data_IF_720069850767
#
_entry.id   IF_720069850767
#
_cell.length_a   1.000
_cell.length_b   1.000
_cell.length_c   1.000
_cell.angle_alpha   90.00
_cell.angle_beta   90.00
_cell.angle_gamma   90.00
#
_symmetry.space_group_name_H-M   'P 1'
#
loop_
_entity.id
_entity.type
_entity.pdbx_description
1 polymer ?
#
# COMPACT_ATOMS: atom_id res chain seq x y z
N UNK A 1 -37.67 -5.93 -12.04
CA UNK A 1 -36.38 -5.11 -11.85
C UNK A 1 -36.64 -4.23 -10.66
N UNK A 2 -36.21 -5.30 -9.73
CA UNK A 2 -35.79 -4.98 -7.92
C UNK A 2 -34.85 -3.98 -8.16
N UNK A 3 -34.41 -2.60 -7.86
CA UNK A 3 -32.81 -2.08 -7.42
C UNK A 3 -33.06 -2.31 -6.24
N UNK A 4 -31.95 -3.61 -5.74
CA UNK A 4 -31.73 -3.30 -4.07
C UNK A 4 -30.40 -2.37 -4.26
N UNK A 5 -31.25 -1.24 -3.82
CA UNK A 5 -30.13 0.05 -3.12
C UNK A 5 -29.57 -0.73 -1.89
N UNK A 6 -27.82 -1.21 -2.08
CA UNK A 6 -27.38 -1.43 -1.15
C UNK A 6 -26.53 -0.67 -0.70
N UNK A 7 -27.30 -0.44 0.98
CA UNK A 7 -26.56 0.25 1.76
C UNK A 7 -25.00 0.21 1.40
N UNK A 8 -24.18 1.01 1.01
CA UNK A 8 -22.70 1.27 1.03
C UNK A 8 -22.49 1.45 2.34
N UNK A 9 -22.02 0.00 3.04
CA UNK A 9 -21.50 0.18 4.45
C UNK A 9 -20.21 0.89 4.62
N UNK A 10 -19.90 1.59 5.60
CA UNK A 10 -18.52 2.60 5.89
C UNK A 10 -17.51 1.86 5.84
N UNK A 11 -16.39 1.85 5.54
CA UNK A 11 -15.59 1.29 5.42
C UNK A 11 -15.20 0.65 6.93
N UNK A 12 -14.71 -0.34 7.28
CA UNK A 12 -14.12 -0.95 8.44
C UNK A 12 -12.74 0.17 8.85
N UNK A 13 -13.23 0.60 10.40
CA UNK A 13 -12.26 0.94 10.94
C UNK A 13 -11.21 0.45 11.36
N UNK A 14 -9.73 1.32 10.90
CA UNK A 14 -8.38 0.18 11.18
C UNK A 14 -8.31 0.20 12.82
N UNK A 15 -8.10 -1.26 12.91
CA UNK A 15 -7.52 -2.33 14.36
C UNK A 15 -7.03 -1.08 15.07
N UNK A 16 -7.63 -1.00 16.57
CA UNK A 16 -6.67 -0.50 17.44
C UNK A 16 -5.42 -1.07 18.03
N UNK A 17 -4.31 -0.62 18.44
CA UNK A 17 -3.66 -2.04 18.47
C UNK A 17 -2.66 -2.89 17.98
N UNK A 18 -3.06 -2.46 17.06
CA UNK A 18 -2.91 -3.34 15.28
C UNK A 18 -1.62 -3.96 15.59
N UNK A 19 -1.20 -5.44 15.59
CA UNK A 19 0.09 -6.10 15.39
C UNK A 19 0.04 -6.75 13.90
N UNK A 20 0.70 -5.69 13.11
CA UNK A 20 0.96 -5.91 11.78
C UNK A 20 1.77 -7.35 11.35
N UNK A 21 0.91 -7.91 9.86
CA UNK A 21 2.40 -8.84 9.16
C UNK A 21 2.27 -8.48 7.62
N UNK A 22 3.25 -8.59 6.46
CA UNK A 22 3.52 -8.10 5.06
C UNK A 22 4.03 -9.34 5.10
N UNK A 23 2.63 -9.75 3.96
CA UNK A 23 2.91 -11.25 3.39
C UNK A 23 2.89 -11.02 1.59
N UNK A 24 3.50 -10.04 1.08
CA UNK A 24 3.65 -9.89 -0.20
C UNK A 24 4.36 -11.25 -1.40
N UNK A 25 4.96 -12.07 -0.66
CA UNK A 25 6.26 -13.21 -1.23
C UNK A 25 5.41 -14.39 -0.85
N UNK A 26 4.16 -14.47 -0.62
CA UNK A 26 2.74 -15.34 -0.56
C UNK A 26 2.07 -15.47 0.58
N UNK A 27 1.32 -15.82 0.54
CA UNK A 27 0.34 -15.80 2.17
C UNK A 27 0.29 -17.03 2.81
N UNK A 28 0.66 -17.15 3.96
CA UNK A 28 0.90 -18.10 4.98
C UNK A 28 0.49 -17.56 6.07
N UNK A 29 0.04 -18.91 6.93
CA UNK A 29 -1.13 -18.64 8.22
C UNK A 29 -0.11 -17.45 9.34
N UNK A 30 -0.99 -16.13 9.28
CA UNK A 30 -0.53 -15.52 10.53
C UNK A 30 0.48 -16.04 11.38
N UNK A 31 1.36 -15.32 12.15
CA UNK A 31 1.72 -15.67 13.16
C UNK A 31 0.72 -15.29 14.37
N UNK A 32 0.66 -15.99 15.63
CA UNK A 32 0.09 -15.83 16.97
C UNK A 32 0.42 -14.60 17.50
N UNK A 33 -1.06 -13.80 17.39
CA UNK A 33 -1.24 -12.70 17.64
C UNK A 33 -1.07 -11.15 16.96
N UNK A 34 -0.93 -12.17 15.74
CA UNK A 34 -1.23 -11.28 14.33
C UNK A 34 -2.77 -10.79 14.46
N UNK A 35 -3.01 -9.08 14.03
CA UNK A 35 -4.49 -9.15 13.97
C UNK A 35 -4.96 -8.07 12.57
N UNK A 36 -3.52 -7.98 11.95
CA UNK A 36 -3.78 -7.27 10.73
C UNK A 36 -3.49 -7.71 9.33
N UNK A 37 -3.05 -8.36 8.53
CA UNK A 37 -2.21 -8.97 7.57
C UNK A 37 -2.73 -7.93 6.10
N UNK A 38 -1.00 -7.64 5.34
CA UNK A 38 -1.35 -6.98 3.95
C UNK A 38 -1.42 -8.75 2.93
N UNK A 39 -1.80 -8.55 1.89
CA UNK A 39 -1.80 -9.51 1.09
C UNK A 39 -1.88 -9.18 -0.54
N UNK A 40 -0.80 -9.20 -1.37
CA UNK A 40 -1.23 -9.41 -2.69
C UNK A 40 -2.83 -9.65 -3.50
N UNK A 41 -3.22 -8.41 -4.00
CA UNK A 41 -4.78 -8.26 -4.57
C UNK A 41 -4.69 -10.05 -5.13
N UNK A 42 -3.77 -10.90 -6.20
CA UNK A 42 -3.66 -12.31 -6.18
C UNK A 42 -4.17 -13.28 -5.08
N UNK A 43 -3.88 -13.14 -3.56
CA UNK A 43 -4.34 -13.75 -2.90
C UNK A 43 -5.28 -13.55 -2.30
N UNK A 44 -5.85 -14.88 -1.25
CA UNK A 44 -6.94 -14.67 -0.23
C UNK A 44 -6.73 -13.57 0.96
N UNK A 45 -7.67 -13.17 1.58
CA UNK A 45 -7.93 -12.32 2.84
C UNK A 45 -7.46 -13.48 3.84
N UNK A 46 -6.70 -13.02 4.83
CA UNK A 46 -6.70 -13.95 6.28
C UNK A 46 -7.71 -13.91 6.88
N UNK A 47 -8.52 -15.30 6.74
CA UNK A 47 -9.54 -15.42 8.03
C UNK A 47 -9.36 -14.92 8.86
N UNK A 48 -10.68 -14.26 9.22
CA UNK A 48 -11.18 -13.41 10.53
C UNK A 48 -10.13 -12.67 11.28
N UNK A 49 -8.69 -11.86 10.37
CA UNK A 49 -8.03 -10.98 11.06
C UNK A 49 -8.31 -9.63 10.21
N UNK A 50 -8.37 -8.29 10.09
CA UNK A 50 -8.29 -7.07 9.29
C UNK A 50 -7.05 -7.33 8.05
N UNK A 51 -7.76 -7.66 6.88
CA UNK A 51 -6.98 -8.20 5.29
C UNK A 51 -7.42 -6.92 4.85
N UNK A 52 -5.53 -6.41 4.41
CA UNK A 52 -5.42 -5.31 3.37
C UNK A 52 -4.65 -6.11 2.10
N UNK A 53 -5.87 -5.40 0.66
CA UNK A 53 -5.12 -5.87 -0.39
C UNK A 53 -4.29 -5.40 -0.83
N UNK A 54 -3.36 -5.72 -1.22
CA UNK A 54 -2.06 -4.78 -2.11
C UNK A 54 -2.04 -4.75 -3.31
N UNK A 55 -2.05 -3.52 -4.09
CA UNK A 55 -2.58 -3.48 -5.55
C UNK A 55 -0.95 -2.39 -5.47
N UNK A 56 -0.30 -3.13 -6.93
CA UNK A 56 0.12 -1.82 -7.54
C UNK A 56 -0.08 -0.80 -8.02
N UNK A 57 -0.52 0.10 -8.03
CA UNK A 57 -1.78 1.40 -8.32
C UNK A 57 -0.94 2.09 -8.79
N UNK A 58 0.29 2.55 -9.26
CA UNK A 58 1.17 3.22 -10.08
C UNK A 58 2.11 2.59 -10.70
N UNK A 59 2.29 1.32 -10.88
CA UNK A 59 3.65 1.05 -11.80
C UNK A 59 2.37 -0.60 -11.83
N UNK A 60 3.57 -0.60 -13.22
CA UNK A 60 2.63 -2.33 -13.30
C UNK A 60 3.69 -3.43 -12.51
N UNK A 61 3.01 -3.90 -12.21
CA UNK A 61 3.20 -5.57 -11.54
C UNK A 61 3.72 -6.93 -12.14
N UNK A 62 5.03 -7.24 -11.83
CA UNK A 62 5.74 -8.23 -12.71
C UNK A 62 4.88 -9.31 -13.03
N UNK A 63 4.65 -9.61 -14.36
CA UNK A 63 3.96 -10.77 -15.06
C UNK A 63 2.22 -10.20 -15.68
N UNK A 64 2.25 -9.35 -15.37
CA UNK A 64 0.36 -8.32 -15.82
C UNK A 64 0.93 -7.82 -17.27
N UNK A 65 0.12 -7.89 -18.02
CA UNK A 65 0.17 -7.12 -19.58
C UNK A 65 -0.57 -6.06 -19.12
N UNK A 66 0.26 -4.87 -20.05
CA UNK A 66 -0.48 -3.50 -19.92
C UNK A 66 -0.51 -3.05 -21.30
N UNK A 67 -1.46 -2.50 -21.57
CA UNK A 67 -1.59 -1.71 -23.09
C UNK A 67 -0.66 -0.67 -22.90
N UNK A 68 -0.08 -0.66 -24.43
CA UNK A 68 0.94 0.29 -24.24
C UNK A 68 0.37 2.01 -24.16
N UNK A 69 -0.85 1.80 -24.23
CA UNK A 69 -1.35 3.35 -23.95
C UNK A 69 -1.81 3.84 -22.38
N UNK A 70 -1.35 2.64 -21.65
CA UNK A 70 -1.82 3.25 -20.46
C UNK A 70 -0.23 3.23 -19.23
N UNK A 71 0.82 3.01 -19.86
CA UNK A 71 1.88 2.96 -19.31
C UNK A 71 2.78 4.05 -19.96
N UNK A 72 3.52 5.16 -18.97
CA UNK A 72 3.93 6.24 -19.00
C UNK A 72 4.96 6.13 -20.35
N UNK A 73 5.49 7.17 -21.43
CA UNK A 73 6.19 7.23 -21.96
C UNK A 73 6.91 8.72 -22.29
N UNK A 74 8.28 8.67 -22.58
CA UNK A 74 9.00 10.07 -22.20
C UNK A 74 8.95 10.87 -23.43
N UNK A 75 9.50 11.50 -23.90
CA UNK A 75 9.35 12.69 -25.35
C UNK A 75 9.91 11.63 -26.77
N UNK A 76 10.21 10.41 -26.26
CA UNK A 76 11.50 9.75 -27.32
C UNK A 76 10.24 8.50 -27.83
N UNK A 77 9.26 8.29 -27.19
CA UNK A 77 8.15 7.30 -26.93
C UNK A 77 8.63 6.60 -26.69
N UNK A 78 9.45 6.49 -25.48
CA UNK A 78 9.73 4.87 -24.89
C UNK A 78 9.44 4.82 -23.52
N UNK A 79 9.45 3.52 -23.16
CA UNK A 79 8.64 3.14 -21.76
C UNK A 79 9.21 4.21 -20.35
N UNK A 80 9.03 5.06 -19.56
CA UNK A 80 9.62 5.61 -18.62
C UNK A 80 9.33 4.00 -17.37
N UNK A 81 10.16 3.63 -16.89
CA UNK A 81 10.77 2.23 -16.63
C UNK A 81 11.66 3.08 -15.18
N UNK A 82 11.42 2.40 -14.07
CA UNK A 82 11.78 2.39 -12.31
C UNK A 82 13.35 2.12 -13.04
N UNK A 83 14.15 2.72 -12.30
CA UNK A 83 15.11 2.24 -12.09
C UNK A 83 15.54 0.91 -11.02
N UNK A 84 14.78 1.03 -9.90
CA UNK A 84 14.94 0.23 -8.49
C UNK A 84 14.33 -1.13 -8.84
N UNK A 85 13.32 -0.99 -10.09
CA UNK A 85 12.15 -2.20 -10.58
C UNK A 85 12.10 -2.22 -11.62
N UNK A 86 13.20 -2.65 -12.47
CA UNK A 86 13.68 -2.62 -14.26
C UNK A 86 12.33 -3.58 -15.14
N UNK A 87 11.76 -4.05 -14.14
CA UNK A 87 10.61 -5.02 -15.31
C UNK A 87 8.81 -4.40 -14.62
N UNK A 88 8.89 -3.03 -13.91
CA UNK A 88 8.08 -2.52 -13.56
C UNK A 88 7.68 -1.30 -14.28
N UNK A 89 6.95 -0.89 -14.89
CA UNK A 89 6.98 0.48 -15.98
C UNK A 89 5.51 1.44 -15.19
N UNK A 90 5.98 2.84 -15.10
CA UNK A 90 5.24 3.45 -14.38
C UNK A 90 4.12 3.71 -15.24
N UNK A 91 3.07 3.69 -14.82
CA UNK A 91 1.61 3.86 -15.67
C UNK A 91 1.22 5.30 -15.63
N UNK A 92 0.55 5.70 -16.78
CA UNK A 92 0.14 7.03 -17.13
C UNK A 92 -1.07 7.42 -16.26
N UNK A 93 -0.99 7.49 -15.45
CA UNK A 93 -2.13 7.71 -14.23
C UNK A 93 -3.08 9.31 -14.70
N UNK A 94 -3.31 9.81 -15.98
CA UNK A 94 -3.58 10.64 -16.56
C UNK A 94 -4.81 10.63 -17.43
N UNK A 95 -4.42 8.63 -17.97
CA UNK A 95 -5.63 8.37 -18.83
C UNK A 95 -6.65 7.73 -18.30
N UNK A 96 -7.91 7.71 -18.41
CA UNK A 96 -8.94 7.21 -17.72
C UNK A 96 -8.36 5.70 -17.69
N UNK A 97 -8.34 4.63 -18.59
CA UNK A 97 -7.78 3.18 -18.64
C UNK A 97 -7.24 2.90 -17.94
N UNK A 98 -6.48 4.07 -17.22
CA UNK A 98 -5.16 3.67 -15.84
C UNK A 98 -6.20 3.53 -14.69
N UNK A 99 -7.17 4.50 -14.46
CA UNK A 99 -8.04 3.78 -13.20
C UNK A 99 -9.03 3.03 -13.70
N UNK A 100 -9.60 3.07 -14.84
CA UNK A 100 -10.65 1.66 -14.91
C UNK A 100 -10.03 0.42 -14.60
N UNK A 101 -8.73 0.28 -15.05
CA UNK A 101 -7.93 -0.74 -14.63
C UNK A 101 -8.01 -1.26 -12.75
N UNK A 102 -7.46 -0.20 -12.37
CA UNK A 102 -7.27 -0.33 -11.01
C UNK A 102 -8.36 -0.55 -10.45
N UNK A 103 -9.83 0.33 -10.77
CA UNK A 103 -11.08 0.26 -10.23
C UNK A 103 -11.59 -1.40 -10.05
N UNK A 104 -11.25 -2.23 -11.27
CA UNK A 104 -11.42 -3.40 -11.74
C UNK A 104 -10.50 -4.81 -10.75
N UNK A 105 -9.36 -4.08 -10.17
CA UNK A 105 -8.65 -4.67 -8.67
C UNK A 105 -9.15 -4.67 -7.67
N UNK A 106 -9.54 -3.50 -7.16
CA UNK A 106 -10.55 -3.02 -6.21
C UNK A 106 -12.06 -3.70 -5.86
N UNK A 107 -12.63 -3.68 -6.82
CA UNK A 107 -13.35 -4.85 -6.87
C UNK A 107 -13.19 -6.26 -6.88
N UNK A 108 -12.06 -6.47 -6.98
CA UNK A 108 -11.47 -7.74 -7.04
C UNK A 108 -11.67 -8.26 -5.77
N UNK A 109 -10.30 -7.09 -4.85
CA UNK A 109 -10.52 -7.28 -3.42
C UNK A 109 -11.53 -7.04 -2.73
N UNK A 110 -12.59 -6.37 -3.10
CA UNK A 110 -14.06 -5.81 -1.99
C UNK A 110 -14.58 -7.64 -2.88
N UNK A 111 -14.65 -8.28 -3.38
CA UNK A 111 -15.93 -9.53 -3.50
C UNK A 111 -14.97 -11.03 -3.04
N UNK A 112 -13.38 -10.39 -2.36
CA UNK A 112 -12.79 -11.55 -1.97
C UNK A 112 -13.17 -11.25 -0.67
N UNK A 113 -13.34 -10.39 -0.01
CA UNK A 113 -13.92 -9.89 1.21
C UNK A 113 -12.60 -9.22 1.74
N UNK A 114 -11.78 -8.72 1.30
CA UNK A 114 -10.56 -7.76 2.22
C UNK A 114 -11.61 -6.28 2.72
N UNK A 115 -10.77 -6.09 4.27
CA UNK A 115 -11.12 -5.07 4.61
C UNK A 115 -11.20 -3.66 3.85
N UNK A 116 -10.05 -3.77 3.45
CA UNK A 116 -8.89 -2.60 2.84
C UNK A 116 -8.29 -2.98 1.67
N UNK A 117 -7.61 -1.82 0.95
CA UNK A 117 -6.61 -1.68 0.27
C UNK A 117 -5.92 -1.09 0.28
N UNK A 118 -4.32 -1.28 -0.04
CA UNK A 118 -3.14 -0.16 -0.20
C UNK A 118 -2.92 0.20 -1.86
N UNK A 119 -2.66 1.14 -1.87
CA UNK A 119 -2.13 1.24 -3.64
C UNK A 119 -0.40 1.58 -3.34
N UNK A 120 0.23 0.58 -3.75
CA UNK A 120 1.70 0.64 -3.92
C UNK A 120 2.43 2.03 -5.08
N UNK A 121 3.55 2.28 -4.82
CA UNK A 121 4.36 2.97 -5.82
C UNK A 121 3.97 4.45 -6.16
N UNK A 122 3.04 4.80 -5.21
CA UNK A 122 1.96 6.29 -5.01
C UNK A 122 2.86 7.41 -5.38
N UNK A 123 4.49 7.23 -4.97
CA UNK A 123 5.77 8.31 -5.08
C UNK A 123 6.01 7.86 -6.49
N UNK A 124 5.49 7.21 -7.56
CA UNK A 124 6.20 6.90 -8.89
C UNK A 124 5.69 8.72 -9.49
N UNK A 125 5.42 9.19 -8.92
CA UNK A 125 5.94 10.77 -10.03
C UNK A 125 6.92 11.20 -9.80
N UNK A 126 7.57 11.15 -8.51
CA UNK A 126 8.92 11.15 -8.04
C UNK A 126 10.28 11.26 -9.28
N UNK A 127 10.14 9.58 -9.66
CA UNK A 127 10.67 8.78 -10.59
C UNK A 127 10.06 8.68 -12.37
N UNK A 128 9.31 9.78 -12.36
CA UNK A 128 8.55 9.96 -13.84
C UNK A 128 9.55 10.82 -14.67
N UNK A 129 10.36 11.16 -14.35
CA UNK A 129 11.33 11.68 -15.09
C UNK A 129 10.74 13.80 -15.47
N UNK A 130 9.87 13.45 -14.51
CA UNK A 130 9.18 15.17 -13.91
C UNK A 130 7.98 15.26 -16.00
N UNK A 131 7.32 14.23 -15.79
CA UNK A 131 6.27 14.05 -16.59
C UNK A 131 5.22 13.86 -16.09
N UNK A 132 5.12 13.15 -14.76
CA UNK A 132 3.94 13.37 -13.31
C UNK A 132 4.35 14.35 -12.35
N UNK A 133 3.34 14.62 -11.80
CA UNK A 133 3.61 15.80 -10.40
C UNK A 133 2.61 14.83 -9.60
N UNK A 134 3.23 15.62 -8.11
CA UNK A 134 2.38 14.82 -6.92
C UNK A 134 0.67 15.15 -6.85
N UNK A 135 0.65 16.54 -8.12
CA UNK A 135 -1.02 16.93 -7.83
C UNK A 135 -1.88 15.77 -8.71
N UNK A 136 -1.04 15.34 -9.83
CA UNK A 136 -1.18 13.87 -10.85
C UNK A 136 -1.52 12.40 -9.67
N UNK A 137 -0.72 12.50 -9.29
CA UNK A 137 -0.34 11.34 -7.95
C UNK A 137 -2.10 11.34 -7.26
N UNK A 138 -2.50 12.38 -6.61
CA UNK A 138 -3.25 12.89 -5.49
C UNK A 138 -4.46 12.87 -6.61
N UNK A 139 -4.71 13.61 -7.91
CA UNK A 139 -6.04 13.37 -8.49
C UNK A 139 -6.32 11.76 -8.56
N UNK A 140 -5.57 11.14 -9.06
CA UNK A 140 -5.50 9.80 -8.94
C UNK A 140 -5.56 8.74 -8.20
N UNK A 141 -5.32 9.24 -7.10
CA UNK A 141 -5.69 8.47 -5.74
C UNK A 141 -6.72 8.95 -5.18
N UNK A 142 -7.69 9.89 -5.48
CA UNK A 142 -8.68 10.25 -5.13
C UNK A 142 -9.69 9.49 -6.03
N UNK A 143 -9.66 9.18 -6.87
CA UNK A 143 -10.53 8.28 -8.16
C UNK A 143 -10.69 6.85 -7.17
N UNK A 144 -9.29 6.95 -6.73
CA UNK A 144 -9.09 5.18 -6.43
C UNK A 144 -10.04 4.78 -4.93
N UNK A 145 -9.68 6.09 -4.15
CA UNK A 145 -9.79 5.68 -2.54
C UNK A 145 -11.81 5.95 -2.98
N UNK A 146 -11.96 6.91 -3.23
CA UNK A 146 -13.50 6.94 -3.84
C UNK A 146 -14.70 5.65 -3.74
N UNK A 147 -13.71 4.86 -4.72
CA UNK A 147 -14.49 4.20 -5.93
C UNK A 147 -14.37 2.85 -4.76
N UNK A 148 -12.89 2.46 -3.82
CA UNK A 148 -12.86 1.99 -2.59
C UNK A 148 -13.53 2.05 -1.63
N UNK A 149 -14.25 3.26 -1.14
CA UNK A 149 -14.77 3.45 0.14
C UNK A 149 -16.04 3.08 -0.55
N UNK A 150 -16.85 3.22 -2.17
CA UNK A 150 -18.00 3.26 -2.14
C UNK A 150 -18.30 1.27 -2.09
N UNK A 151 -16.87 0.68 -2.24
CA UNK A 151 -17.14 -0.91 -2.07
C UNK A 151 -17.07 -1.31 -0.89
N UNK A 152 -16.89 -0.39 0.39
CA UNK A 152 -16.44 -0.99 1.50
C UNK A 152 -15.24 -0.99 1.99
N UNK A 153 -14.07 -0.37 1.42
CA UNK A 153 -12.97 -1.23 1.63
C UNK A 153 -12.59 0.36 2.33
N UNK A 154 -11.58 0.32 3.61
CA UNK A 154 -10.59 1.14 3.71
C UNK A 154 -9.25 1.11 3.28
N UNK A 155 -8.46 3.14 2.70
CA UNK A 155 -7.76 2.91 1.98
C UNK A 155 -6.33 3.15 2.80
N UNK A 156 -5.09 2.52 2.72
CA UNK A 156 -3.85 2.84 3.02
C UNK A 156 -3.00 4.15 2.11
N UNK A 157 -2.56 4.83 2.50
CA UNK A 157 -1.32 5.73 1.89
C UNK A 157 -0.07 4.38 2.14
N UNK A 158 0.12 4.78 0.87
CA UNK A 158 1.70 3.62 1.04
C UNK A 158 2.64 4.70 0.88
N UNK A 159 3.79 5.35 2.07
CA UNK A 159 5.03 5.87 1.60
C UNK A 159 4.03 7.60 1.51
N UNK A 160 5.04 8.24 0.67
CA UNK A 160 4.80 9.40 0.28
C UNK A 160 4.49 10.59 1.11
N UNK A 161 5.05 10.56 2.32
CA UNK A 161 5.18 11.19 3.21
C UNK A 161 4.97 13.02 3.36
N UNK A 162 5.31 13.55 2.23
CA UNK A 162 4.87 14.96 1.62
C UNK A 162 3.82 15.30 1.32
N UNK A 163 3.41 14.61 1.14
CA UNK A 163 1.54 14.62 1.49
C UNK A 163 1.31 15.47 2.52
N UNK A 164 1.53 14.46 3.69
CA UNK A 164 1.16 14.92 4.60
C UNK A 164 -0.50 14.86 5.41
N UNK A 165 -1.10 16.25 5.32
CA UNK A 165 -2.41 16.21 6.14
C UNK A 165 -3.52 15.73 4.59
N UNK A 166 -2.65 16.55 3.65
CA UNK A 166 -3.45 16.20 2.00
C UNK A 166 -3.62 14.86 1.91
N UNK A 167 -3.31 13.85 2.62
CA UNK A 167 -3.47 12.30 2.08
C UNK A 167 -4.42 12.16 2.63
N UNK A 168 -4.99 12.66 4.32
CA UNK A 168 -5.94 11.93 4.86
C UNK A 168 -7.64 12.96 4.19
N UNK A 169 -6.64 14.28 4.62
CA UNK A 169 -8.16 15.50 3.84
C UNK A 169 -8.81 15.63 3.17
N UNK A 170 -7.78 15.86 1.98
CA UNK A 170 -8.29 15.92 0.42
C UNK A 170 -8.00 14.47 -0.18
N UNK A 171 -7.34 13.38 -0.36
CA UNK A 171 -7.24 12.11 -0.69
C UNK A 171 -8.15 10.92 -0.20
N UNK A 172 -8.30 10.86 1.25
CA UNK A 172 -9.03 10.11 2.34
C UNK A 172 -8.28 9.23 2.59
N UNK A 173 -6.97 9.17 2.86
CA UNK A 173 -6.57 7.52 3.56
C UNK A 173 -7.00 7.72 4.71
N UNK A 174 -7.15 6.57 5.05
CA UNK A 174 -7.55 6.17 6.50
C UNK A 174 -6.68 5.97 7.21
N UNK A 175 -5.49 5.20 6.80
CA UNK A 175 -4.21 5.04 7.54
C UNK A 175 -3.06 4.64 6.46
N UNK A 176 -1.90 4.73 6.90
CA UNK A 176 -0.59 4.80 6.63
C UNK A 176 -0.15 3.38 6.30
N UNK A 177 0.64 3.13 5.49
CA UNK A 177 1.51 1.96 5.40
C UNK A 177 3.28 2.35 5.16
N UNK A 178 3.49 2.34 5.57
CA UNK A 178 5.37 2.82 5.22
C UNK A 178 6.44 2.14 5.32
N UNK A 179 7.23 2.44 4.67
CA UNK A 179 8.23 1.40 4.40
C UNK A 179 9.61 2.12 5.02
N UNK A 180 10.28 1.62 6.24
CA UNK A 180 11.68 2.28 7.16
C UNK A 180 11.58 3.49 7.38
N UNK A 181 10.47 3.76 7.99
CA UNK A 181 10.25 5.15 8.50
C UNK A 181 11.60 5.55 9.61
N UNK A 182 11.81 4.82 10.07
CA UNK A 182 12.73 4.54 11.15
C UNK A 182 14.06 4.86 9.90
N UNK A 183 14.38 4.03 9.27
CA UNK A 183 15.37 4.73 8.58
C UNK A 183 15.89 5.88 8.02
N UNK A 184 14.73 6.53 7.81
CA UNK A 184 14.63 7.86 6.79
C UNK A 184 14.21 8.86 8.22
N UNK A 185 14.06 8.61 9.28
CA UNK A 185 13.66 9.74 10.10
C UNK A 185 12.57 10.76 9.91
N UNK A 186 11.32 9.88 9.59
CA UNK A 186 10.13 9.97 9.09
C UNK A 186 8.71 9.87 9.74
N UNK A 187 8.94 8.98 10.88
CA UNK A 187 7.90 7.94 11.34
C UNK A 187 6.92 8.94 11.98
N UNK A 188 7.14 10.32 12.57
CA UNK A 188 6.92 11.18 12.88
C UNK A 188 5.50 11.91 11.77
N UNK A 189 6.06 11.90 10.71
CA UNK A 189 5.68 12.77 9.30
C UNK A 189 4.31 11.86 9.20
N UNK A 190 3.80 10.49 9.22
CA UNK A 190 3.11 9.72 8.95
C UNK A 190 1.89 9.83 10.63
N UNK A 191 2.62 9.83 11.60
CA UNK A 191 1.72 9.40 12.87
C UNK A 191 1.13 11.05 13.37
N UNK A 192 2.24 12.36 12.70
CA UNK A 192 0.83 13.50 13.19
C UNK A 192 -0.08 13.40 12.22
N UNK A 193 -0.18 12.69 11.44
CA UNK A 193 -1.41 12.71 10.39
C UNK A 193 -2.27 11.83 10.75
N UNK A 194 -2.09 10.50 10.98
CA UNK A 194 -2.82 9.15 11.17
C UNK A 194 -2.96 8.63 12.95
N UNK A 195 -1.77 9.09 13.65
CA UNK A 195 -1.94 8.71 15.08
C UNK A 195 -1.25 7.29 14.70
N UNK A 196 -2.24 6.41 15.55
CA UNK A 196 -1.82 5.02 15.62
C UNK A 196 -2.22 4.25 14.46
N UNK A 197 -2.46 4.61 13.91
CA UNK A 197 -2.98 4.26 11.91
C UNK A 197 -1.67 4.27 11.03
N UNK A 198 -0.85 3.72 11.66
CA UNK A 198 0.76 3.56 10.35
C UNK A 198 1.55 2.56 10.52
N UNK A 199 1.45 1.56 9.75
CA UNK A 199 2.31 0.51 9.62
C UNK A 199 3.40 0.88 9.39
N UNK A 200 4.22 0.38 10.13
CA UNK A 200 5.58 0.35 9.60
C UNK A 200 6.56 -0.96 9.38
N UNK A 201 7.17 -0.82 8.02
CA UNK A 201 8.29 -2.22 7.74
C UNK A 201 9.31 -1.86 7.43
N UNK A 202 9.96 -2.05 8.45
CA UNK A 202 12.03 -2.46 8.83
C UNK A 202 12.26 -3.32 7.59
N UNK A 203 13.42 -3.06 7.54
CA UNK A 203 14.12 -4.29 6.52
C UNK A 203 15.30 -4.36 7.63
N UNK A 204 15.80 -6.11 7.33
CA UNK A 204 16.58 -6.63 7.97
C UNK A 204 17.82 -6.28 7.55
N UNK A 205 17.84 -5.82 6.20
CA UNK A 205 19.61 -5.55 5.35
C UNK A 205 19.50 -4.02 5.38
N UNK A 206 18.66 -2.75 6.14
CA UNK A 206 18.52 -1.79 5.90
C UNK A 206 18.43 -1.06 7.16
N UNK A 207 18.34 -1.53 8.29
CA UNK A 207 17.94 -1.23 9.61
C UNK A 207 19.45 -0.64 10.22
N UNK A 208 19.49 0.80 10.56
CA UNK A 208 20.44 1.76 10.85
C UNK A 208 20.66 1.62 12.61
N UNK A 209 20.02 0.98 13.22
CA UNK A 209 20.18 0.62 14.60
C UNK A 209 19.20 -1.02 14.74
N UNK A 210 20.05 -1.39 16.04
CA UNK A 210 19.47 -2.51 16.28
C UNK A 210 17.72 -2.32 16.48
N UNK A 211 17.12 -3.27 16.21
CA UNK A 211 15.68 -3.30 16.04
C UNK A 211 15.14 -3.11 17.66
N UNK A 212 15.79 -3.63 18.62
CA UNK A 212 15.21 -3.58 19.65
C UNK A 212 14.99 -1.83 20.17
N UNK A 213 15.86 -1.13 19.48
CA UNK A 213 16.24 0.16 19.48
C UNK A 213 14.76 0.69 19.34
N UNK A 214 15.04 0.47 17.97
CA UNK A 214 13.68 0.89 17.06
C UNK A 214 12.17 0.77 18.09
N UNK A 215 12.31 -0.45 18.29
CA UNK A 215 11.21 -0.85 19.02
C UNK A 215 11.14 0.11 20.42
N UNK A 216 12.28 0.77 21.12
CA UNK A 216 11.83 1.76 21.93
C UNK A 216 11.86 2.86 22.14
N UNK A 217 11.94 3.59 20.73
CA UNK A 217 11.35 5.01 20.34
C UNK A 217 10.25 5.24 20.51
N UNK A 218 10.19 6.52 21.00
CA UNK A 218 8.60 7.08 21.68
C UNK A 218 7.93 7.32 19.83
N UNK A 219 8.88 7.57 18.63
CA UNK A 219 8.14 8.11 17.74
C UNK A 219 8.05 7.25 16.92
N UNK A 220 8.37 5.82 17.19
CA UNK A 220 8.19 4.64 16.17
C UNK A 220 6.71 4.38 16.40
N UNK A 221 6.32 4.06 15.18
CA UNK A 221 4.43 3.51 15.43
C UNK A 221 4.69 2.26 16.03
N UNK A 222 3.54 2.27 17.09
CA UNK A 222 3.71 0.92 17.54
C UNK A 222 2.55 -0.10 16.63
N UNK A 223 2.73 -0.07 15.51
CA UNK A 223 2.54 -1.47 14.42
C UNK A 223 3.70 -1.70 13.33
N UNK A 224 4.92 -1.71 14.24
CA UNK A 224 5.94 -1.74 13.58
C UNK A 224 6.30 -2.78 13.64
N UNK A 225 6.91 -3.62 12.45
CA UNK A 225 7.68 -4.55 11.92
C UNK A 225 8.74 -4.82 11.61
N UNK A 226 10.18 -5.77 11.39
CA UNK A 226 11.12 -6.24 10.58
C UNK A 226 10.76 -7.46 10.47
N UNK A 227 10.96 -7.42 8.61
CA UNK A 227 11.00 -8.36 7.71
C UNK A 227 12.13 -8.49 6.92
N UNK A 228 12.30 -9.56 6.46
CA UNK A 228 13.46 -9.70 5.25
C UNK A 228 12.72 -9.14 4.13
N UNK A 229 13.62 -8.77 3.57
CA UNK A 229 13.30 -7.73 1.87
C UNK A 229 12.66 -8.76 0.73
N UNK A 230 12.91 -9.75 0.87
CA UNK A 230 11.70 -11.27 -0.08
C UNK A 230 10.68 -11.14 0.52
N UNK A 231 9.86 -10.90 2.08
CA UNK A 231 8.81 -10.73 2.16
C UNK A 231 8.42 -12.40 2.13
N UNK A 232 9.68 -13.57 2.48
CA UNK A 232 8.81 -14.59 2.05
C UNK A 232 8.08 -15.63 3.41
N UNK A 233 7.53 -16.31 2.67
CA UNK A 233 6.46 -17.17 3.70
C UNK A 233 7.42 -17.94 4.97
N UNK A 234 7.04 -17.88 6.04
CA UNK A 234 7.12 -17.93 7.36
C UNK A 234 7.19 -19.82 6.76
N UNK A 235 8.70 -20.67 7.27
CA UNK A 235 9.57 -21.81 7.02
C UNK A 235 10.07 -21.64 5.45
N UNK A 236 10.44 -20.47 4.42
CA UNK A 236 11.18 -20.68 3.52
C UNK A 236 12.56 -19.67 4.19
N UNK A 237 13.58 -19.96 3.40
CA UNK A 237 14.89 -19.48 3.80
C UNK A 237 15.00 -17.98 3.61
N UNK A 238 15.43 -17.22 4.56
CA UNK A 238 15.51 -15.71 4.93
C UNK A 238 14.19 -15.48 5.26
N UNK A 239 13.51 -16.34 6.05
CA UNK A 239 12.36 -15.58 6.82
C UNK A 239 12.56 -14.90 8.06
N UNK A 240 12.45 -13.55 7.91
CA UNK A 240 12.18 -12.85 9.15
C UNK A 240 11.32 -12.26 9.33
N UNK A 241 10.20 -12.09 10.85
CA UNK A 241 9.48 -11.39 11.31
C UNK A 241 9.64 -11.11 12.53
N UNK A 242 9.27 -10.29 13.04
CA UNK A 242 9.67 -9.60 14.12
C UNK A 242 8.43 -8.30 14.43
N UNK A 243 8.05 -7.79 15.43
CA UNK A 243 7.19 -6.69 15.63
C UNK A 243 6.93 -6.07 16.93
N UNK A 244 6.83 -4.65 16.79
CA UNK A 244 6.72 -3.86 18.34
C UNK A 244 5.26 -3.05 17.92
#
# INVERSE_FOLDING_TARGET
MLLLTGCSAAPPAFPAGAVADYQLGGAYPPPAGVTVVTRDSLEQPAEGLYSICYVNGFQTQPGTRWSDGLVLRDGSGERVVDENWPDENIIDIRVDGAAERILAMIDTCAEKGFDAVEFDNLDSYSRSDGALTLDDAVAFAMVLTQHAHAAGLAVGQKNTGELGARGRDEVGFDFAVVEECDQFDECGTFTDVYGDRVIDIEYTDELRRPFAEVCADAVTPPSTILRDRGLVPLGAPGYVYKHC
#
